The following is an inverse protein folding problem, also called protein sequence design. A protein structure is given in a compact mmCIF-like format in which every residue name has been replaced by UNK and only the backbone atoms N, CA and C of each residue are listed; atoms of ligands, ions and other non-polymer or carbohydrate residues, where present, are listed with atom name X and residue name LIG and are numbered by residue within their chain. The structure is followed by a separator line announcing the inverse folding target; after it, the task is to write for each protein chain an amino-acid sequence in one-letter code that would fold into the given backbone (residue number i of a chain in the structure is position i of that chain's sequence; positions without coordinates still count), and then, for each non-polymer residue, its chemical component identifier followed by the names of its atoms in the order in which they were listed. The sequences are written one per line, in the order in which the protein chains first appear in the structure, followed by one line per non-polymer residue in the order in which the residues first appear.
data_IF_790013278974
#
_entry.id   IF_790013278974
#
_cell.length_a   1.000
_cell.length_b   1.000
_cell.length_c   1.000
_cell.angle_alpha   90.00
_cell.angle_beta   90.00
_cell.angle_gamma   90.00
#
_symmetry.space_group_name_H-M   'P 1'
#
loop_
_entity.id
_entity.type
_entity.pdbx_description
1 polymer ?
#
# COMPACT_ATOMS: atom_id res chain seq x y z
N UNK A 1 3.69 3.62 -24.12
CA UNK A 1 5.03 4.57 -24.04
C UNK A 1 5.41 4.11 -23.10
N UNK A 2 6.92 3.81 -22.57
CA UNK A 2 7.52 3.19 -21.45
C UNK A 2 8.18 4.76 -20.65
N UNK A 3 7.99 5.19 -20.19
CA UNK A 3 9.22 6.25 -19.23
C UNK A 3 9.89 5.46 -18.76
N UNK A 4 10.94 5.80 -18.67
CA UNK A 4 12.54 4.98 -17.75
C UNK A 4 12.85 6.16 -16.71
N UNK A 5 12.72 6.45 -15.46
CA UNK A 5 12.66 7.47 -14.84
C UNK A 5 13.66 7.08 -13.21
N UNK A 6 14.69 7.42 -12.92
CA UNK A 6 15.63 7.24 -11.86
C UNK A 6 15.90 8.20 -10.55
N UNK A 7 15.44 7.61 -9.43
CA UNK A 7 14.96 8.10 -8.41
C UNK A 7 16.80 7.93 -7.23
N UNK A 8 17.45 8.92 -6.96
CA UNK A 8 18.44 8.72 -5.76
C UNK A 8 18.09 8.94 -4.83
N UNK A 9 18.21 7.43 -3.75
CA UNK A 9 17.46 7.32 -2.34
C UNK A 9 19.11 7.50 -1.47
N UNK A 10 18.70 7.73 -0.20
CA UNK A 10 19.57 7.89 0.85
C UNK A 10 19.33 6.64 2.16
N UNK A 11 20.18 6.27 2.53
CA UNK A 11 20.07 5.57 4.10
C UNK A 11 18.40 6.12 4.56
N UNK A 12 17.93 4.73 5.09
CA UNK A 12 16.73 5.01 5.73
C UNK A 12 15.29 5.93 4.98
N UNK A 13 15.38 5.94 3.93
CA UNK A 13 14.29 6.24 3.02
C UNK A 13 14.03 4.86 2.27
N UNK A 14 12.35 5.40 2.15
CA UNK A 14 11.62 4.08 1.42
C UNK A 14 10.54 5.20 -0.50
N UNK A 15 10.74 4.27 -1.01
CA UNK A 15 10.06 4.17 -1.84
C UNK A 15 8.52 4.14 -2.21
N UNK A 16 7.79 4.68 -1.82
CA UNK A 16 6.04 3.99 -1.88
C UNK A 16 5.67 3.94 -3.14
N UNK A 17 5.00 2.58 -3.48
CA UNK A 17 4.01 2.61 -4.74
C UNK A 17 3.08 1.89 -4.33
N UNK A 18 2.03 2.23 -4.89
CA UNK A 18 0.55 1.26 -4.69
C UNK A 18 0.66 0.22 -5.33
N UNK A 19 0.10 -0.90 -5.31
CA UNK A 19 -0.79 -1.95 -6.60
C UNK A 19 -1.43 -1.50 -7.54
N UNK A 20 -2.29 -0.55 -7.32
CA UNK A 20 -3.36 -0.14 -8.02
C UNK A 20 -2.69 1.55 -8.70
N UNK A 21 -1.54 1.02 -9.22
CA UNK A 21 -0.73 1.35 -9.95
C UNK A 21 -1.00 2.46 -10.95
N UNK A 22 -2.23 2.45 -11.62
CA UNK A 22 -2.95 3.51 -12.43
C UNK A 22 -3.70 4.39 -11.54
N UNK A 23 -3.72 4.50 -10.35
CA UNK A 23 -4.97 5.04 -9.52
C UNK A 23 -4.03 5.49 -8.10
N UNK A 24 -2.80 4.82 -8.04
CA UNK A 24 -1.94 5.24 -6.65
C UNK A 24 -1.45 6.87 -7.10
N UNK A 25 -1.76 7.58 -5.72
CA UNK A 25 -1.08 8.96 -5.78
C UNK A 25 0.29 9.00 -4.69
N UNK A 26 1.18 7.99 -5.10
CA UNK A 26 2.43 7.71 -4.75
C UNK A 26 3.98 8.39 -4.64
N UNK A 27 4.69 7.78 -4.39
CA UNK A 27 6.12 8.24 -4.63
C UNK A 27 6.22 9.22 -5.80
N UNK A 28 5.61 8.33 -7.10
CA UNK A 28 5.81 8.57 -8.53
C UNK A 28 5.25 10.12 -8.82
N UNK A 29 4.31 10.53 -8.01
CA UNK A 29 3.57 11.92 -7.90
C UNK A 29 3.76 13.19 -7.34
N UNK A 30 4.95 12.65 -6.35
CA UNK A 30 5.04 13.75 -5.40
C UNK A 30 6.04 14.43 -6.10
N UNK A 31 6.74 15.44 -5.19
CA UNK A 31 7.29 16.57 -5.87
C UNK A 31 8.90 16.08 -5.85
N UNK A 32 9.94 16.68 -6.75
CA UNK A 32 10.66 15.83 -6.52
C UNK A 32 11.51 16.00 -5.60
N UNK A 33 12.30 15.43 -5.13
CA UNK A 33 13.48 16.21 -3.90
C UNK A 33 12.32 15.01 -2.13
N UNK A 34 11.01 15.28 -2.18
CA UNK A 34 10.06 14.64 -1.64
C UNK A 34 9.28 13.18 -1.98
N UNK A 35 10.36 12.21 -2.94
CA UNK A 35 9.91 11.14 -2.97
C UNK A 35 9.69 9.80 -2.33
N UNK A 36 10.09 10.13 -1.18
CA UNK A 36 9.94 8.77 -0.38
C UNK A 36 9.70 9.04 1.39
N UNK A 37 9.45 8.14 1.57
CA UNK A 37 8.83 8.20 3.36
C UNK A 37 10.10 8.00 4.39
N UNK A 38 10.63 9.07 5.04
CA UNK A 38 11.37 8.82 5.69
C UNK A 38 11.13 7.22 6.95
N UNK A 39 12.62 6.49 7.30
CA UNK A 39 12.25 5.47 8.12
C UNK A 39 11.17 5.62 9.97
N UNK A 40 11.36 6.57 9.83
CA UNK A 40 10.77 7.26 11.14
C UNK A 40 9.34 7.63 11.26
N UNK A 41 8.63 7.69 9.92
CA UNK A 41 7.49 7.44 9.55
C UNK A 41 6.77 5.94 9.15
N UNK A 42 7.60 5.34 9.65
CA UNK A 42 7.52 4.01 9.09
C UNK A 42 6.71 3.10 10.64
N UNK A 43 5.48 2.95 10.82
CA UNK A 43 4.57 2.21 11.87
C UNK A 43 4.52 0.53 12.03
N UNK A 44 4.89 -0.28 10.82
CA UNK A 44 4.70 -1.55 10.87
C UNK A 44 4.48 -2.06 9.17
N UNK A 45 4.75 -3.66 9.49
CA UNK A 45 4.05 -3.98 8.43
C UNK A 45 2.65 -4.38 8.46
N UNK A 46 1.68 -4.47 7.35
CA UNK A 46 0.46 -5.18 7.14
C UNK A 46 0.93 -6.57 7.19
N UNK A 47 0.44 -7.26 8.16
CA UNK A 47 0.61 -9.04 8.33
C UNK A 47 -0.65 -9.54 7.46
N UNK A 48 -1.99 -9.09 8.76
CA UNK A 48 -3.51 -10.12 8.15
C UNK A 48 -4.84 -9.40 7.81
N UNK A 49 -5.29 -9.76 7.01
CA UNK A 49 -6.67 -9.17 6.70
C UNK A 49 -7.77 -9.79 7.79
N UNK A 50 -8.15 -9.00 8.96
CA UNK A 50 -9.11 -9.90 9.34
C UNK A 50 -10.22 -9.77 9.15
N UNK A 51 -10.60 -8.79 9.02
CA UNK A 51 -12.40 -8.71 8.46
C UNK A 51 -12.94 -7.83 7.00
N UNK A 52 -12.59 -8.63 6.30
CA UNK A 52 -12.98 -8.07 5.28
C UNK A 52 -14.14 -7.86 5.12
N UNK A 53 -14.56 -7.18 3.87
CA UNK A 53 -15.91 -6.15 3.64
C UNK A 53 -16.78 -7.52 3.52
N UNK A 54 -18.08 -7.21 4.66
CA UNK A 54 -18.95 -8.38 4.80
C UNK A 54 -19.78 -8.55 3.71
N UNK A 55 -19.94 -9.40 3.36
CA UNK A 55 -21.33 -10.07 2.30
C UNK A 55 -22.67 -10.41 2.88
N UNK A 56 -23.46 -8.84 3.00
CA UNK A 56 -24.47 -8.77 3.92
C UNK A 56 -25.95 -9.83 3.64
N UNK A 57 -25.55 -11.03 3.75
CA UNK A 57 -26.08 -12.52 3.06
C UNK A 57 -25.24 -13.62 3.97
N UNK A 58 -25.93 -14.64 4.68
CA UNK A 58 -27.86 -14.17 5.51
C UNK A 58 -27.66 -13.24 6.39
N UNK A 59 -26.85 -13.58 7.20
CA UNK A 59 -26.65 -12.15 8.08
C UNK A 59 -25.71 -10.99 8.28
N UNK A 60 -26.15 -9.53 8.11
CA UNK A 60 -25.43 -8.25 7.89
C UNK A 60 -24.25 -8.56 8.83
N UNK A 61 -23.16 -7.76 8.71
CA UNK A 61 -22.07 -7.39 8.99
C UNK A 61 -21.22 -8.97 9.09
N UNK A 62 -21.56 -9.86 8.63
CA UNK A 62 -20.82 -11.52 8.33
C UNK A 62 -19.64 -11.06 8.13
N UNK A 63 -18.46 -11.38 8.30
CA UNK A 63 -17.19 -11.65 7.75
C UNK A 63 -17.21 -12.32 6.56
N UNK A 64 -16.53 -12.25 5.67
CA UNK A 64 -16.10 -13.41 4.71
C UNK A 64 -14.90 -13.98 4.58
N UNK A 65 -15.12 -15.18 5.70
CA UNK A 65 -13.84 -15.41 6.09
C UNK A 65 -12.72 -16.40 4.47
N UNK A 66 -13.52 -16.53 3.54
CA UNK A 66 -12.61 -16.95 2.52
C UNK A 66 -11.81 -15.68 2.07
N UNK A 67 -11.98 -14.29 2.36
CA UNK A 67 -10.90 -13.11 2.08
C UNK A 67 -10.07 -13.31 3.37
N UNK A 68 -10.13 -13.69 4.79
CA UNK A 68 -9.34 -13.40 5.50
C UNK A 68 -8.00 -14.28 4.84
N UNK A 69 -6.75 -13.32 5.39
CA UNK A 69 -5.52 -13.86 4.70
C UNK A 69 -4.32 -13.21 5.47
N UNK A 70 -3.03 -13.61 5.90
CA UNK A 70 -1.80 -13.24 5.71
C UNK A 70 -1.78 -12.54 4.45
N UNK A 71 -0.72 -11.31 4.90
CA UNK A 71 -0.51 -10.46 3.78
C UNK A 71 1.06 -10.92 3.57
N UNK A 72 1.53 -11.36 2.33
CA UNK A 72 2.52 -11.78 1.52
C UNK A 72 3.53 -10.78 1.94
#
# INVERSE_FOLDING_TARGET
MRALVSFTMEEEQYFPLGDNSAASLDGRLWPIGEQYVPGDLLIGKALFVYWPHSTHKPIPYFPNFRRMKFIE
#
